data_IF_348525417058
#
_entry.id   IF_348525417058
#
_cell.length_a   1.000
_cell.length_b   1.000
_cell.length_c   1.000
_cell.angle_alpha   90.00
_cell.angle_beta   90.00
_cell.angle_gamma   90.00
#
_symmetry.space_group_name_H-M   'P 1'
#
loop_
_entity.id
_entity.type
_entity.pdbx_description
1 polymer ?
#
# COMPACT_ATOMS: atom_id res chain seq x y z
N UNK A 1 11.95 3.44 13.69
CA UNK A 1 10.84 3.82 12.17
C UNK A 1 10.59 2.35 12.21
N UNK A 2 8.88 1.73 12.42
CA UNK A 2 8.58 0.80 12.02
C UNK A 2 8.91 0.18 10.75
N UNK A 3 9.23 -1.08 10.54
CA UNK A 3 9.49 -2.15 9.37
C UNK A 3 8.59 -1.84 8.49
N UNK A 4 7.09 -1.63 8.76
CA UNK A 4 5.99 -1.93 8.33
C UNK A 4 6.06 -0.20 7.22
N UNK A 5 6.21 1.02 7.94
CA UNK A 5 6.30 2.51 7.23
C UNK A 5 7.30 2.35 6.54
N UNK A 6 8.58 1.67 6.48
CA UNK A 6 9.51 1.44 5.92
C UNK A 6 9.32 0.87 4.10
N UNK A 7 8.79 -0.64 4.12
CA UNK A 7 7.82 -0.99 2.99
C UNK A 7 6.40 -0.63 2.59
N UNK A 8 5.89 0.28 3.34
CA UNK A 8 4.73 0.70 2.75
C UNK A 8 4.98 2.31 1.95
N UNK A 9 6.24 2.87 2.89
CA UNK A 9 6.98 4.33 1.97
C UNK A 9 7.67 3.88 1.00
N UNK A 10 8.03 2.28 0.94
CA UNK A 10 8.90 2.20 -0.06
C UNK A 10 7.75 1.74 -1.75
N UNK A 11 6.99 1.01 -1.25
CA UNK A 11 5.82 0.64 -2.21
C UNK A 11 5.17 2.23 -2.89
N UNK A 12 4.83 2.75 -2.18
CA UNK A 12 3.64 4.33 -2.45
C UNK A 12 4.83 4.92 -3.42
N UNK A 13 5.98 5.06 -2.71
CA UNK A 13 7.38 5.96 -3.23
C UNK A 13 7.72 5.03 -5.35
N UNK A 14 7.66 4.02 -4.61
CA UNK A 14 7.85 3.13 -6.28
C UNK A 14 6.40 3.53 -7.45
N UNK A 15 5.26 3.99 -6.67
CA UNK A 15 4.20 4.57 -7.43
C UNK A 15 3.91 6.08 -7.76
N UNK A 16 5.61 6.56 -7.50
CA UNK A 16 5.11 8.35 -7.18
C UNK A 16 4.01 8.77 -6.34
N UNK A 17 3.99 8.01 -5.47
CA UNK A 17 2.96 8.40 -4.72
C UNK A 17 3.72 8.86 -2.80
N UNK A 18 2.61 9.91 -2.64
CA UNK A 18 3.73 10.35 -1.15
C UNK A 18 2.59 9.64 0.15
N UNK A 19 3.32 9.45 1.08
CA UNK A 19 2.67 8.67 2.25
C UNK A 19 3.42 9.13 3.42
N UNK A 20 2.85 10.67 3.93
CA UNK A 20 3.40 10.87 4.93
C UNK A 20 3.32 10.15 6.10
N UNK A 21 4.40 10.18 6.98
CA UNK A 21 4.54 9.38 8.10
C UNK A 21 2.97 9.47 9.13
N UNK A 22 2.75 10.74 9.31
CA UNK A 22 1.84 11.51 10.45
C UNK A 22 0.68 10.35 10.38
N UNK A 23 -0.05 9.43 8.95
CA UNK A 23 -0.99 8.83 8.60
C UNK A 23 -0.65 7.76 8.41
N UNK A 24 0.75 6.96 8.18
CA UNK A 24 0.90 5.42 7.73
C UNK A 24 1.99 5.21 8.91
N UNK A 25 2.74 5.77 9.22
CA UNK A 25 3.24 5.14 10.29
C UNK A 25 3.41 3.62 10.75
N UNK A 26 1.96 3.66 11.13
CA UNK A 26 1.45 2.11 11.59
C UNK A 26 0.55 1.60 10.71
N UNK A 27 0.35 -0.29 10.65
CA UNK A 27 -0.82 -0.74 10.34
C UNK A 27 -2.01 0.28 10.50
N UNK A 28 -2.16 -0.01 11.60
CA UNK A 28 -3.88 0.73 12.51
C UNK A 28 -4.09 2.55 11.51
N UNK A 29 -2.89 3.15 11.99
CA UNK A 29 -3.15 4.41 11.34
C UNK A 29 -3.54 4.25 9.86
N UNK A 30 -2.55 3.50 8.87
CA UNK A 30 -2.71 3.79 7.36
C UNK A 30 -4.18 2.78 6.97
N UNK A 31 -4.69 1.50 7.90
CA UNK A 31 -5.87 1.25 7.61
C UNK A 31 -7.17 2.57 7.91
N UNK A 32 -7.08 3.43 9.06
CA UNK A 32 -7.55 4.42 9.67
C UNK A 32 -8.07 5.44 8.53
N UNK A 33 -6.81 5.69 7.68
CA UNK A 33 -6.46 6.46 6.59
C UNK A 33 -7.13 6.43 5.17
N UNK A 34 -7.36 4.71 5.16
CA UNK A 34 -8.21 3.89 4.24
C UNK A 34 -9.36 4.19 4.43
N UNK A 35 -9.76 3.52 5.47
CA UNK A 35 -11.47 3.74 5.66
C UNK A 35 -11.77 5.10 5.71
N UNK A 36 -11.06 6.21 6.10
CA UNK A 36 -11.39 7.70 6.01
C UNK A 36 -11.63 8.20 4.72
N UNK A 37 -10.90 7.74 3.63
CA UNK A 37 -10.53 7.87 2.24
C UNK A 37 -12.19 7.29 1.25
N UNK A 38 -12.08 5.74 1.80
CA UNK A 38 -13.35 4.87 1.26
C UNK A 38 -14.17 5.46 1.74
N UNK A 39 -14.79 6.66 3.16
CA UNK A 39 -16.60 7.27 3.13
C UNK A 39 -16.28 8.59 2.20
N UNK A 40 -14.86 8.98 2.05
CA UNK A 40 -14.90 10.23 1.45
C UNK A 40 -15.69 9.87 -0.30
N UNK A 41 -14.95 8.56 -0.62
CA UNK A 41 -15.45 8.04 -1.96
C UNK A 41 -17.17 7.81 -2.25
N UNK A 42 -17.71 7.35 -0.98
CA UNK A 42 -18.73 6.90 -1.07
C UNK A 42 -19.96 8.18 -0.97
N UNK A 43 -19.29 9.45 -0.29
CA UNK A 43 -20.40 10.95 -0.15
C UNK A 43 -20.03 11.22 -1.33
N UNK A 44 -18.91 11.40 -1.91
CA UNK A 44 -18.51 12.58 -3.21
C UNK A 44 -18.16 11.42 -4.46
N UNK A 45 -18.06 10.42 -4.39
CA UNK A 45 -17.81 9.51 -5.87
C UNK A 45 -16.64 9.32 -5.82
N UNK A 46 -16.30 7.94 -6.74
CA UNK A 46 -15.17 7.36 -6.82
C UNK A 46 -14.12 8.91 -8.21
N UNK A 47 -14.91 9.55 -8.48
CA UNK A 47 -14.18 10.41 -9.22
C UNK A 47 -13.84 11.63 -8.82
N UNK A 48 -13.86 12.23 -7.53
CA UNK A 48 -13.54 13.19 -6.82
C UNK A 48 -11.97 12.91 -6.39
N UNK A 49 -11.38 14.25 -6.99
CA UNK A 49 -9.77 14.17 -6.66
C UNK A 49 -9.41 13.93 -4.64
N UNK A 50 -8.51 13.76 -4.59
CA UNK A 50 -7.89 13.84 -3.19
C UNK A 50 -8.05 15.44 -2.89
N UNK A 51 -7.32 16.53 -3.99
CA UNK A 51 -7.53 17.95 -3.73
C UNK A 51 -8.73 18.05 -3.45
N UNK A 52 -9.98 18.13 -3.93
CA UNK A 52 -11.35 18.09 -3.60
C UNK A 52 -11.56 17.68 -2.30
N UNK A 53 -11.59 16.39 -1.70
CA UNK A 53 -11.80 16.03 -0.57
C UNK A 53 -11.18 16.85 0.50
N UNK A 54 -9.57 17.07 0.53
CA UNK A 54 -9.43 18.08 0.97
C UNK A 54 -10.27 19.39 1.12
N UNK A 55 -10.29 20.12 0.33
CA UNK A 55 -10.99 21.70 -0.09
C UNK A 55 -12.22 21.51 0.75
N UNK A 56 -12.78 19.89 0.45
CA UNK A 56 -13.99 19.81 1.34
C UNK A 56 -14.01 19.72 2.81
N UNK A 57 -12.93 19.51 3.72
CA UNK A 57 -12.48 19.41 5.08
C UNK A 57 -12.80 18.02 5.38
N UNK A 58 -12.75 17.13 3.98
CA UNK A 58 -12.95 15.17 4.60
C UNK A 58 -11.10 14.76 4.77
N UNK A 59 -10.53 15.15 4.22
CA UNK A 59 -8.93 14.79 4.13
C UNK A 59 -8.42 16.18 4.72
N UNK A 60 -7.38 15.52 6.19
CA UNK A 60 -6.53 16.31 6.52
C UNK A 60 -5.49 17.00 5.07
N UNK A 61 -5.27 18.26 5.18
CA UNK A 61 -3.91 19.43 4.19
C UNK A 61 -2.63 18.55 3.81
N UNK A 62 -2.39 17.59 4.68
CA UNK A 62 -1.17 17.08 4.72
C UNK A 62 -1.32 15.97 3.90
N UNK A 63 -1.96 15.25 3.45
CA UNK A 63 -2.22 14.55 2.21
C UNK A 63 -1.99 15.61 0.82
N UNK A 64 -1.91 16.52 1.08
CA UNK A 64 -1.62 17.77 -0.58
C UNK A 64 -0.72 16.72 -1.41
N UNK A 65 0.14 16.29 -1.10
CA UNK A 65 0.62 15.65 -2.61
C UNK A 65 -0.11 15.02 -3.18
N UNK A 66 -1.24 14.42 -3.00
CA UNK A 66 -1.71 13.38 -3.55
C UNK A 66 -2.95 14.07 -4.44
N UNK A 67 -3.04 15.60 -4.85
CA UNK A 67 -4.36 16.81 -5.20
C UNK A 67 -4.60 16.18 -6.66
N UNK A 68 -4.09 15.67 -7.49
CA UNK A 68 -4.21 15.80 -8.53
C UNK A 68 -4.84 14.25 -8.87
N UNK A 69 -4.51 13.45 -8.14
CA UNK A 69 -5.03 12.25 -7.99
C UNK A 69 -6.66 11.58 -7.61
N UNK A 70 -7.07 10.87 -8.73
CA UNK A 70 -8.54 10.53 -7.94
C UNK A 70 -8.37 9.59 -7.12
N UNK A 71 -9.69 9.82 -5.75
CA UNK A 71 -9.36 9.43 -5.02
C UNK A 71 -9.44 7.74 -4.71
N UNK A 72 -10.04 7.19 -5.81
CA UNK A 72 -10.09 5.71 -5.43
C UNK A 72 -9.01 5.55 -6.36
N UNK A 73 -7.89 5.56 -6.94
CA UNK A 73 -7.03 5.38 -7.22
C UNK A 73 -5.72 5.37 -6.24
N UNK A 74 -6.04 6.36 -5.68
CA UNK A 74 -5.14 6.38 -4.30
C UNK A 74 -5.05 5.52 -2.97
N UNK A 75 -6.54 5.41 -3.07
CA UNK A 75 -7.60 4.55 -2.40
C UNK A 75 -6.67 2.88 -2.44
N UNK A 76 -6.49 2.76 -3.73
CA UNK A 76 -6.30 0.91 -4.05
C UNK A 76 -4.98 1.59 -4.04
N UNK A 77 -4.47 2.24 -4.35
CA UNK A 77 -2.33 2.19 -3.76
C UNK A 77 -2.35 1.93 -2.25
N UNK A 78 -2.82 2.96 -1.50
CA UNK A 78 -2.74 2.50 0.10
C UNK A 78 -3.19 1.39 0.26
N UNK A 79 -3.95 0.69 0.08
CA UNK A 79 -4.47 -0.20 0.43
C UNK A 79 -3.71 -1.40 0.03
N UNK A 80 -3.18 -1.97 -1.41
CA UNK A 80 -2.17 -2.43 -1.95
C UNK A 80 -1.00 -2.56 -1.13
N UNK A 81 -0.60 -0.98 -0.95
CA UNK A 81 0.95 -0.89 0.08
C UNK A 81 0.42 -1.42 1.46
N UNK A 82 -0.20 -1.36 2.28
CA UNK A 82 -0.68 -1.96 3.39
C UNK A 82 -0.57 -3.47 3.24
N UNK A 83 -0.90 -4.09 2.45
CA UNK A 83 -1.17 -5.99 2.38
C UNK A 83 0.67 -6.14 1.83
N UNK A 84 1.25 -5.25 1.18
CA UNK A 84 2.69 -5.67 1.00
C UNK A 84 3.60 -5.17 2.14
N UNK A 85 3.16 -3.89 2.91
CA UNK A 85 4.22 -4.07 3.96
C UNK A 85 3.97 -4.48 5.32
N UNK A 86 2.58 -5.30 5.27
CA UNK A 86 2.27 -6.12 6.51
C UNK A 86 2.89 -7.44 5.88
N UNK A 87 2.92 -8.26 4.69
CA UNK A 87 3.46 -9.06 4.40
C UNK A 87 5.15 -9.29 4.24
N UNK A 88 5.39 -8.06 4.01
CA UNK A 88 6.97 -8.04 4.20
C UNK A 88 7.39 -7.57 5.39
N UNK A 89 6.42 -6.98 6.64
CA UNK A 89 6.90 -7.02 7.97
C UNK A 89 6.76 -8.40 8.90
N UNK A 90 6.13 -9.40 8.25
CA UNK A 90 5.80 -10.71 8.90
C UNK A 90 6.70 -11.54 8.57
N UNK A 91 6.90 -11.06 6.78
CA UNK A 91 8.17 -12.53 6.63
C UNK A 91 9.97 -11.64 7.10
N UNK A 92 10.33 -11.37 7.94
CA UNK A 92 10.86 -10.20 8.38
C UNK A 92 11.75 -9.72 7.24
N UNK A 93 10.94 -9.62 6.48
CA UNK A 93 11.88 -8.35 5.35
C UNK A 93 12.07 -8.94 3.78
N UNK A 94 11.79 -10.76 3.96
CA UNK A 94 11.75 -10.84 2.80
C UNK A 94 10.74 -10.82 1.69
N UNK A 95 11.47 -10.77 0.48
CA UNK A 95 10.63 -10.35 -0.91
C UNK A 95 9.61 -11.33 -1.77
N UNK A 96 8.96 -11.57 -2.35
CA UNK A 96 8.79 -13.02 -2.57
C UNK A 96 10.35 -13.19 -3.96
N UNK A 97 10.27 -12.09 -4.30
CA UNK A 97 11.95 -12.25 -5.58
C UNK A 97 13.08 -13.07 -5.00
N UNK A 98 13.21 -12.57 -3.22
CA UNK A 98 14.12 -12.78 -2.32
C UNK A 98 14.47 -14.76 -2.95
N UNK A 99 12.44 -15.01 -2.24
CA UNK A 99 12.15 -16.63 -2.21
C UNK A 99 12.83 -17.25 -3.51
N UNK A 100 12.46 -16.52 -4.72
CA UNK A 100 12.34 -17.37 -6.38
C UNK A 100 13.61 -17.23 -6.54
N UNK A 101 14.61 -16.48 -6.13
CA UNK A 101 15.99 -16.45 -6.39
C UNK A 101 17.14 -17.07 -5.49
N UNK A 102 16.61 -17.71 -4.18
CA UNK A 102 17.20 -18.58 -3.30
C UNK A 102 16.82 -19.70 -3.57
N UNK A 103 15.24 -19.83 -4.69
CA UNK A 103 15.33 -21.22 -5.27
C UNK A 103 15.41 -21.42 -6.34
N UNK A 104 15.79 -20.71 -7.16
CA UNK A 104 16.62 -20.90 -8.19
C UNK A 104 18.27 -21.44 -7.96
N UNK A 105 18.71 -20.41 -7.04
CA UNK A 105 19.85 -21.04 -6.45
C UNK A 105 20.37 -22.09 -5.83
N UNK A 106 19.41 -22.61 -5.00
CA UNK A 106 19.74 -23.85 -4.71
C UNK A 106 18.74 -25.12 -5.57
N UNK A 107 18.70 -24.95 -6.99
CA UNK A 107 17.81 -25.62 -7.71
C UNK A 107 16.63 -26.63 -7.43
N UNK A 108 15.64 -25.59 -6.58
CA UNK A 108 14.76 -25.64 -5.92
C UNK A 108 13.23 -25.19 -6.40
N UNK A 109 13.96 -24.69 -7.37
CA UNK A 109 12.37 -24.27 -8.56
C UNK A 109 11.68 -25.54 -9.32
N UNK A 110 10.87 -25.76 -8.56
CA UNK A 110 10.10 -26.62 -8.31
C UNK A 110 8.66 -26.25 -9.80
N UNK A 111 7.95 -26.93 -10.56
CA UNK A 111 6.76 -26.45 -10.96
C UNK A 111 5.86 -25.81 -10.12
N UNK A 112 5.59 -26.40 -8.90
CA UNK A 112 4.42 -26.07 -7.87
C UNK A 112 4.95 -24.90 -7.19
N UNK A 113 6.07 -23.95 -7.49
CA UNK A 113 6.51 -22.92 -6.34
C UNK A 113 5.96 -21.89 -6.93
N UNK A 114 5.59 -21.48 -8.58
CA UNK A 114 5.24 -19.86 -8.90
C UNK A 114 3.78 -20.23 -8.64
N UNK A 115 3.16 -21.79 -8.96
CA UNK A 115 1.42 -21.91 -8.94
C UNK A 115 1.46 -21.02 -7.85
N UNK A 116 1.96 -22.00 -6.43
CA UNK A 116 1.78 -21.42 -4.91
C UNK A 116 1.97 -20.02 -4.62
N UNK A 117 2.67 -19.35 -5.21
CA UNK A 117 3.15 -18.35 -4.92
C UNK A 117 2.16 -17.02 -5.65
N UNK A 118 1.64 -17.58 -6.93
CA UNK A 118 0.37 -16.95 -7.83
C UNK A 118 -1.00 -17.30 -7.24
N UNK A 119 -0.82 -18.10 -6.54
CA UNK A 119 -2.59 -18.98 -6.20
C UNK A 119 -2.57 -17.82 -4.94
N UNK A 120 -1.72 -17.31 -4.00
CA UNK A 120 -1.67 -17.00 -2.77
C UNK A 120 -2.03 -18.13 -1.91
N UNK A 121 -1.69 -18.77 -1.58
CA UNK A 121 -2.39 -20.42 -1.22
C UNK A 121 -1.33 -20.08 0.42
N UNK A 122 -1.79 -19.44 1.21
CA UNK A 122 -1.46 -19.67 2.73
C UNK A 122 -2.80 -18.60 3.58
#
# INVERSE_FOLDING_TARGET
MSQFYKYFKENMKAMHLSAPEEFFSTQEKALGAALSITKAIDMFGPRVTVGELIGAGILSEKLYIAVNMGAAYYLGAVIGSIAVATGRSISGGVTIADVLFVANEHNLNRPWLPDAIASGGW
#
